data_IF_691974829165
#
_entry.id   IF_691974829165
#
_cell.length_a   1.000
_cell.length_b   1.000
_cell.length_c   1.000
_cell.angle_alpha   90.00
_cell.angle_beta   90.00
_cell.angle_gamma   90.00
#
_symmetry.space_group_name_H-M   'P 1'
#
loop_
_entity.id
_entity.type
_entity.pdbx_description
1 polymer ?
#
# COMPACT_ATOMS: atom_id res chain seq x y z
N UNK A 1 7.65 3.81 -8.34
CA UNK A 1 6.69 3.30 -7.25
C UNK A 1 6.62 1.69 -8.02
N UNK A 2 5.76 1.59 -9.16
CA UNK A 2 5.68 -0.05 -9.65
C UNK A 2 7.11 -0.70 -10.29
N UNK A 3 7.99 0.06 -10.76
CA UNK A 3 9.43 -0.41 -11.12
C UNK A 3 10.09 -1.05 -9.49
N UNK A 4 9.60 0.00 -8.24
CA UNK A 4 10.17 -0.82 -7.30
C UNK A 4 9.82 -1.70 -6.36
N UNK A 5 8.35 -1.74 -6.60
CA UNK A 5 7.94 -3.15 -6.63
C UNK A 5 8.07 -4.27 -7.11
N UNK A 6 8.29 -4.37 -8.66
CA UNK A 6 9.17 -5.39 -9.20
C UNK A 6 10.58 -5.72 -9.79
N UNK A 7 11.21 -4.74 -9.00
CA UNK A 7 12.62 -4.92 -8.38
C UNK A 7 12.70 -5.86 -7.18
N UNK A 8 11.66 -5.70 -6.02
CA UNK A 8 12.00 -6.25 -5.29
C UNK A 8 11.21 -7.53 -5.10
N UNK A 9 10.55 -7.53 -6.12
CA UNK A 9 9.76 -8.91 -6.43
C UNK A 9 10.57 -9.70 -6.88
N UNK A 10 11.81 -9.66 -7.86
CA UNK A 10 12.56 -10.26 -8.70
C UNK A 10 13.74 -10.74 -8.06
N UNK A 11 14.25 -9.47 -6.41
CA UNK A 11 15.24 -9.86 -5.95
C UNK A 11 14.89 -10.78 -4.55
N UNK A 12 13.56 -10.87 -4.49
CA UNK A 12 13.15 -12.12 -3.28
C UNK A 12 13.22 -13.36 -4.21
N UNK A 13 12.58 -13.14 -5.33
CA UNK A 13 12.19 -14.92 -6.41
C UNK A 13 13.74 -15.03 -6.19
N UNK A 14 14.87 -14.09 -6.65
CA UNK A 14 16.36 -14.34 -6.57
C UNK A 14 17.04 -15.30 -5.19
N UNK A 15 16.57 -14.85 -4.32
CA UNK A 15 17.05 -15.14 -3.27
C UNK A 15 16.31 -16.38 -2.72
N UNK A 16 14.93 -16.50 -2.52
CA UNK A 16 14.05 -17.65 -2.32
C UNK A 16 14.26 -18.70 -3.36
N UNK A 17 14.15 -18.65 -4.75
CA UNK A 17 14.22 -20.04 -5.44
C UNK A 17 15.32 -20.90 -5.34
N UNK A 18 16.64 -20.54 -5.40
CA UNK A 18 17.88 -21.25 -5.08
C UNK A 18 17.52 -22.49 -3.63
N UNK A 19 16.93 -21.60 -2.39
CA UNK A 19 16.74 -22.57 -1.76
C UNK A 19 15.49 -23.47 -1.31
N UNK A 20 14.56 -23.15 -2.16
CA UNK A 20 13.60 -23.82 -2.87
C UNK A 20 13.95 -25.01 -3.69
N UNK A 21 14.91 -24.41 -4.78
CA UNK A 21 14.90 -25.93 -5.33
C UNK A 21 16.57 -26.54 -4.82
N UNK A 22 17.19 -26.26 -3.95
CA UNK A 22 17.81 -27.08 -2.88
C UNK A 22 17.02 -28.06 -2.24
N UNK A 23 16.11 -27.33 -1.35
CA UNK A 23 15.38 -28.20 -0.89
C UNK A 23 14.14 -29.65 -1.34
N UNK A 24 14.28 -29.02 -2.91
CA UNK A 24 13.97 -30.73 -3.52
C UNK A 24 14.19 -31.39 -3.81
N UNK A 25 15.95 -31.03 -4.40
CA UNK A 25 17.14 -32.25 -4.23
C UNK A 25 17.87 -32.66 -3.37
N UNK A 26 17.27 -31.82 -2.22
CA UNK A 26 17.91 -32.74 -0.83
C UNK A 26 17.05 -33.82 -0.85
N UNK A 27 15.52 -33.56 -0.56
CA UNK A 27 13.93 -34.42 -0.62
C UNK A 27 14.06 -35.40 -1.57
N UNK A 28 14.41 -35.36 -3.21
CA UNK A 28 14.82 -36.59 -3.75
C UNK A 28 16.13 -37.43 -3.86
N UNK A 29 16.54 -36.87 -2.86
CA UNK A 29 18.24 -37.76 -2.93
C UNK A 29 17.47 -38.52 -1.79
N UNK A 30 17.02 -38.30 -0.67
CA UNK A 30 16.11 -38.86 0.62
C UNK A 30 15.43 -39.88 0.16
N UNK A 31 14.30 -39.51 -0.80
CA UNK A 31 13.91 -41.03 -1.49
C UNK A 31 14.35 -42.15 -2.04
N UNK A 32 15.51 -41.57 -3.18
CA UNK A 32 16.61 -42.40 -3.48
C UNK A 32 17.32 -43.17 -2.44
N UNK A 33 17.28 -43.43 -1.31
CA UNK A 33 18.02 -43.79 -0.33
C UNK A 33 19.45 -42.95 -0.20
N UNK A 34 20.42 -42.37 -0.70
CA UNK A 34 21.36 -41.60 -1.00
C UNK A 34 21.56 -40.94 0.04
N UNK A 35 22.46 -41.46 1.17
CA UNK A 35 23.49 -40.45 2.12
C UNK A 35 22.55 -40.12 3.04
N UNK A 36 21.47 -41.24 3.70
CA UNK A 36 20.33 -40.43 4.68
C UNK A 36 21.04 -39.08 5.17
N UNK A 37 21.96 -39.38 6.65
CA UNK A 37 22.48 -39.48 7.14
C UNK A 37 22.97 -38.02 6.86
N UNK A 38 24.13 -37.62 6.13
CA UNK A 38 24.67 -36.56 5.67
C UNK A 38 22.95 -35.79 4.98
N UNK A 39 22.27 -36.41 4.43
CA UNK A 39 21.19 -35.42 3.43
C UNK A 39 20.24 -34.43 4.63
N UNK A 40 20.02 -35.45 5.63
CA UNK A 40 18.92 -34.77 6.88
C UNK A 40 19.74 -33.91 7.52
N UNK A 41 20.92 -33.77 7.55
CA UNK A 41 21.79 -32.62 8.12
C UNK A 41 21.84 -31.56 7.23
N UNK A 42 21.95 -31.76 5.86
CA UNK A 42 21.86 -30.36 4.92
C UNK A 42 20.56 -30.11 5.34
N UNK A 43 19.27 -30.62 5.53
CA UNK A 43 17.68 -30.67 4.87
C UNK A 43 17.76 -29.48 5.94
N UNK A 44 18.10 -30.01 7.68
CA UNK A 44 17.55 -29.27 8.82
C UNK A 44 18.81 -27.65 8.93
N UNK A 45 19.92 -27.62 8.51
CA UNK A 45 20.59 -26.36 8.07
C UNK A 45 19.50 -25.46 7.37
N UNK A 46 19.27 -26.11 6.31
CA UNK A 46 17.95 -25.28 5.02
C UNK A 46 16.88 -25.04 5.58
N UNK A 47 16.29 -25.54 6.45
CA UNK A 47 15.17 -24.94 7.12
C UNK A 47 15.52 -23.69 8.41
N UNK A 48 16.71 -23.84 8.77
CA UNK A 48 17.12 -22.84 9.45
C UNK A 48 17.70 -21.81 8.71
N UNK A 49 18.31 -21.91 7.44
CA UNK A 49 18.19 -20.63 6.66
C UNK A 49 16.88 -20.28 6.10
N UNK A 50 16.15 -20.87 5.54
CA UNK A 50 14.47 -20.66 5.39
C UNK A 50 13.96 -19.80 6.50
N UNK A 51 13.94 -20.32 7.93
CA UNK A 51 13.08 -19.65 8.65
C UNK A 51 14.17 -18.56 8.92
N UNK A 52 15.33 -17.80 8.74
CA UNK A 52 16.25 -16.81 8.81
C UNK A 52 15.81 -15.87 7.91
N UNK A 53 14.87 -16.67 6.90
CA UNK A 53 15.04 -16.14 5.79
C UNK A 53 13.84 -14.68 5.70
N UNK A 54 14.67 -13.52 5.46
CA UNK A 54 13.64 -12.25 5.71
C UNK A 54 14.25 -11.00 4.57
N UNK A 55 13.30 -10.71 3.64
CA UNK A 55 14.14 -9.95 3.04
C UNK A 55 12.88 -8.17 3.24
N UNK A 56 13.77 -7.01 3.86
CA UNK A 56 13.12 -5.97 3.90
C UNK A 56 12.69 -5.10 2.50
N UNK A 57 11.76 -4.39 2.52
CA UNK A 57 11.49 -4.10 1.16
C UNK A 57 11.80 -2.87 0.79
N UNK A 58 11.83 -2.05 1.72
CA UNK A 58 12.74 -1.17 1.59
C UNK A 58 14.93 -1.26 1.55
N UNK A 59 15.12 -2.51 1.63
CA UNK A 59 16.53 -2.81 1.76
C UNK A 59 16.91 -2.58 0.09
N UNK A 60 15.62 -2.77 -0.93
CA UNK A 60 16.21 -3.07 -2.47
C UNK A 60 15.60 -2.02 -3.28
N UNK A 61 14.50 -0.58 -2.23
CA UNK A 61 14.46 0.65 -2.70
C UNK A 61 15.81 1.71 -3.04
N UNK A 62 15.58 2.15 -4.10
CA UNK A 62 17.06 3.40 -3.84
C UNK A 62 16.01 4.42 -3.34
N UNK A 63 16.31 5.12 -2.01
CA UNK A 63 16.08 6.04 -1.33
C UNK A 63 16.49 7.77 -2.21
N UNK A 64 17.52 7.58 -3.01
CA UNK A 64 17.98 8.49 -3.46
C UNK A 64 16.77 8.79 -4.92
N UNK A 65 16.02 8.47 -5.20
CA UNK A 65 15.06 8.68 -5.81
C UNK A 65 13.59 9.52 -5.72
N UNK A 66 13.86 10.64 -6.93
CA UNK A 66 13.11 12.15 -6.51
C UNK A 66 11.89 12.11 -6.24
N UNK A 67 10.70 10.82 -6.55
CA UNK A 67 9.76 10.12 -5.40
C UNK A 67 9.93 9.97 -4.35
N UNK A 68 10.74 9.41 -3.50
CA UNK A 68 10.82 9.26 -2.26
C UNK A 68 11.44 10.62 -1.71
N UNK A 69 12.46 11.98 -1.96
CA UNK A 69 12.60 12.34 -1.48
C UNK A 69 11.98 13.53 -0.80
N UNK A 70 10.20 13.48 -0.89
CA UNK A 70 9.51 14.40 -0.88
C UNK A 70 8.57 13.70 0.35
N UNK A 71 8.66 12.26 0.73
CA UNK A 71 7.48 12.00 1.64
C UNK A 71 8.07 12.40 3.01
N UNK A 72 6.53 13.33 3.63
CA UNK A 72 6.77 14.05 5.33
C UNK A 72 6.96 15.90 4.87
N UNK A 73 7.75 16.40 3.90
CA UNK A 73 7.84 17.55 3.68
C UNK A 73 6.88 18.09 3.23
N UNK A 74 5.66 18.43 3.66
CA UNK A 74 4.70 19.38 2.53
C UNK A 74 5.60 21.16 2.69
N UNK A 75 5.03 21.66 1.65
CA UNK A 75 5.79 22.48 1.27
C UNK A 75 5.47 23.76 2.70
N UNK A 76 5.90 24.87 2.99
CA UNK A 76 5.19 25.73 3.73
C UNK A 76 4.65 26.44 3.63
N UNK A 77 3.66 26.28 2.40
CA UNK A 77 2.56 26.76 1.75
C UNK A 77 1.81 26.00 2.00
N UNK A 78 1.96 24.39 1.96
CA UNK A 78 0.49 23.58 2.63
C UNK A 78 0.49 23.30 3.63
N UNK A 79 1.55 23.71 4.86
CA UNK A 79 1.33 23.51 6.07
C UNK A 79 0.83 25.13 6.73
N UNK A 80 1.01 26.18 5.78
CA UNK A 80 0.12 27.37 6.09
C UNK A 80 -1.29 26.91 5.60
N UNK A 81 -1.56 26.40 4.76
CA UNK A 81 -3.30 25.63 4.23
C UNK A 81 -3.89 25.08 5.55
N UNK A 82 -2.69 24.57 6.75
CA UNK A 82 -3.38 23.52 7.57
C UNK A 82 -3.72 24.45 8.76
N UNK A 83 -3.92 25.71 8.71
CA UNK A 83 -3.67 26.90 9.74
C UNK A 83 -5.42 27.37 9.62
N UNK A 84 -5.91 26.96 7.93
CA UNK A 84 -7.42 27.46 7.38
C UNK A 84 -8.32 28.04 8.81
N UNK A 85 -8.88 29.17 9.04
CA UNK A 85 -9.95 29.04 9.96
C UNK A 85 -11.18 28.39 9.66
N UNK A 86 -11.01 27.52 8.67
CA UNK A 86 -12.31 27.03 8.09
C UNK A 86 -12.20 25.74 7.67
N UNK A 87 -11.18 24.89 8.09
CA UNK A 87 -11.33 23.59 7.52
C UNK A 87 -12.31 22.80 8.40
N UNK A 88 -12.73 22.17 7.56
CA UNK A 88 -13.84 21.33 7.71
C UNK A 88 -13.16 20.31 9.31
N UNK A 89 -13.92 20.58 9.93
CA UNK A 89 -13.46 19.39 11.43
C UNK A 89 -13.29 18.08 10.59
N UNK A 90 -12.34 16.95 11.27
CA UNK A 90 -12.12 16.03 11.13
C UNK A 90 -13.25 14.91 11.31
N UNK A 91 -13.78 13.89 10.48
CA UNK A 91 -14.85 13.51 10.56
C UNK A 91 -14.67 12.71 11.69
N UNK A 92 -14.80 12.49 12.49
CA UNK A 92 -14.30 11.41 13.96
C UNK A 92 -15.51 10.05 13.29
N UNK A 93 -14.26 9.25 12.85
CA UNK A 93 -14.68 7.85 12.20
C UNK A 93 -14.62 7.28 13.37
N UNK A 94 -15.94 7.18 14.30
CA UNK A 94 -16.01 6.27 15.41
C UNK A 94 -16.81 5.43 14.11
N UNK A 95 -16.59 4.28 14.14
CA UNK A 95 -17.55 3.14 13.65
C UNK A 95 -17.97 2.59 14.50
N UNK A 96 -19.15 3.50 14.61
CA UNK A 96 -20.31 2.93 15.33
C UNK A 96 -21.57 2.28 13.94
N UNK A 97 -21.33 1.09 14.24
CA UNK A 97 -22.29 0.26 13.28
C UNK A 97 -23.13 0.59 12.84
N UNK A 98 -23.17 0.47 11.31
CA UNK A 98 -24.62 0.31 10.25
C UNK A 98 -25.68 1.33 10.93
N UNK A 99 -26.24 2.03 10.19
CA UNK A 99 -27.40 2.12 9.77
C UNK A 99 -27.63 3.20 8.62
N UNK A 100 -27.67 2.89 7.06
CA UNK A 100 -28.35 3.41 5.79
C UNK A 100 -29.60 4.06 5.96
N UNK A 101 -29.09 5.22 6.01
CA UNK A 101 -30.42 6.22 5.79
C UNK A 101 -29.92 7.18 4.55
N UNK A 102 -31.03 6.80 3.57
CA UNK A 102 -30.96 7.81 2.29
C UNK A 102 -31.15 9.04 2.32
N UNK A 103 -29.94 9.46 1.94
CA UNK A 103 -30.14 10.61 1.81
C UNK A 103 -30.52 11.06 0.34
N UNK A 104 -32.19 11.95 0.79
CA UNK A 104 -32.56 12.44 -0.50
C UNK A 104 -32.42 13.58 -1.06
N UNK A 105 -31.98 13.87 -1.63
CA UNK A 105 -31.10 14.66 -2.23
C UNK A 105 -32.78 16.17 -2.96
N UNK A 106 -33.11 17.16 -1.98
CA UNK A 106 -33.53 17.78 -2.12
C UNK A 106 -33.38 18.92 -3.44
N UNK A 107 -33.73 18.65 -4.92
CA UNK A 107 -33.70 19.21 -5.67
C UNK A 107 -34.45 20.52 -5.63
N UNK A 108 -34.11 21.63 -5.40
CA UNK A 108 -34.59 22.85 -5.58
C UNK A 108 -34.45 23.84 -6.75
N UNK A 109 -35.54 23.29 -7.87
CA UNK A 109 -35.50 23.87 -9.03
C UNK A 109 -37.05 24.11 -9.26
N UNK A 110 -37.40 25.44 -9.60
CA UNK A 110 -38.94 25.93 -9.86
C UNK A 110 -40.04 25.93 -9.78
N UNK A 111 -40.69 26.28 -9.39
CA UNK A 111 -41.53 27.90 -10.19
C UNK A 111 -42.06 28.83 -8.63
N UNK A 112 -41.88 30.11 -9.08
CA UNK A 112 -42.80 31.32 -9.87
C UNK A 112 -43.96 32.05 -8.85
N UNK A 113 -43.38 33.29 -8.53
CA UNK A 113 -44.62 34.18 -9.09
C UNK A 113 -44.68 35.45 -9.58
N UNK A 114 -44.75 35.66 -10.64
CA UNK A 114 -44.22 37.05 -11.14
C UNK A 114 -45.13 37.98 -10.48
N UNK A 115 -44.59 39.11 -10.89
CA UNK A 115 -45.28 40.33 -11.39
C UNK A 115 -44.79 41.28 -11.62
N UNK A 116 -45.37 41.92 -13.04
CA UNK A 116 -44.17 43.05 -14.09
C UNK A 116 -44.41 44.24 -13.52
N UNK A 117 -43.36 45.09 -14.63
CA UNK A 117 -43.23 46.82 -14.56
C UNK A 117 -42.90 47.30 -13.65
N UNK A 118 -41.82 48.44 -14.58
CA UNK A 118 -41.75 49.10 -15.35
C UNK A 118 -40.62 49.84 -15.16
N UNK A 119 -39.27 50.26 -16.01
CA UNK A 119 -38.69 51.12 -17.15
C UNK A 119 -37.59 52.00 -15.83
N UNK A 120 -36.17 51.39 -16.56
CA UNK A 120 -35.32 52.28 -16.65
C UNK A 120 -35.20 53.79 -17.64
N UNK A 121 -35.25 54.74 -17.50
CA UNK A 121 -34.20 55.40 -18.30
C UNK A 121 -34.15 57.00 -18.21
N UNK A 122 -32.68 57.46 -17.79
CA UNK A 122 -32.21 58.59 -17.73
C UNK A 122 -32.47 59.36 -17.16
#
# INVERSE_FOLDING_TARGET
>A
MTKDLTNFQDHYHKKITPLIERRADLENRLKQGKNIFKTNKQLLQLEQELGRFNIDYFSVMNIDDYHYRYKGHTSDDAKQLEIRPHKRPPVSTIIADRHTTHNKKLRLDILSSADFKVSASL
#
